data_IF_088162501976
#
_entry.id   IF_088162501976
#
_cell.length_a   1.000
_cell.length_b   1.000
_cell.length_c   1.000
_cell.angle_alpha   90.00
_cell.angle_beta   90.00
_cell.angle_gamma   90.00
#
_symmetry.space_group_name_H-M   'P 1'
#
loop_
_entity.id
_entity.type
_entity.pdbx_description
1 polymer ?
#
# COMPACT_ATOMS: atom_id res chain seq x y z
N UNK A 1 0.62 16.38 11.97
CA UNK A 1 -0.43 14.59 11.48
C UNK A 1 -1.50 16.03 11.25
N UNK A 2 -2.00 15.57 10.10
CA UNK A 2 -3.03 15.79 9.17
C UNK A 2 -4.56 14.63 10.32
N UNK A 3 -5.20 14.58 10.79
CA UNK A 3 -6.28 13.94 10.92
C UNK A 3 -6.62 13.14 9.94
N UNK A 4 -7.36 12.11 9.97
CA UNK A 4 -7.70 11.28 8.57
C UNK A 4 -9.11 11.61 8.09
N UNK A 5 -9.60 12.58 9.32
CA UNK A 5 -11.10 13.36 8.96
C UNK A 5 -10.50 14.57 8.58
N UNK A 6 -9.47 15.36 8.08
CA UNK A 6 -9.35 16.23 7.40
C UNK A 6 -9.08 15.36 5.77
N UNK A 7 -8.38 14.40 5.83
CA UNK A 7 -7.63 14.08 4.63
C UNK A 7 -9.15 13.32 3.54
N UNK A 8 -9.99 12.82 4.14
CA UNK A 8 -11.44 12.68 3.50
C UNK A 8 -12.31 13.96 2.91
N UNK A 9 -12.29 15.34 3.34
CA UNK A 9 -12.31 16.20 2.40
C UNK A 9 -12.19 16.21 0.99
N UNK A 10 -10.82 16.33 0.98
CA UNK A 10 -10.26 16.02 -0.07
C UNK A 10 -10.57 15.20 -1.38
N UNK A 11 -11.60 13.92 -1.37
CA UNK A 11 -12.30 13.06 -1.83
C UNK A 11 -12.94 13.58 -2.74
N UNK A 12 -12.79 13.40 -4.16
CA UNK A 12 -14.16 13.48 -4.99
C UNK A 12 -14.85 12.64 -4.77
N UNK A 13 -16.00 12.58 -5.37
CA UNK A 13 -17.25 11.48 -5.44
C UNK A 13 -16.80 10.83 -6.00
N UNK A 14 -16.84 9.16 -5.32
CA UNK A 14 -16.45 8.14 -5.48
C UNK A 14 -15.18 7.65 -5.18
N UNK A 15 -14.43 8.75 -5.04
CA UNK A 15 -13.06 8.82 -4.79
C UNK A 15 -12.84 7.79 -3.55
N UNK A 16 -11.61 6.95 -3.28
CA UNK A 16 -11.65 6.10 -2.21
C UNK A 16 -10.31 6.16 -1.58
N UNK A 17 -9.90 6.05 -0.04
CA UNK A 17 -8.96 6.43 1.09
C UNK A 17 -8.77 4.52 1.32
N UNK A 18 -7.36 4.52 1.55
CA UNK A 18 -6.54 3.29 1.87
C UNK A 18 -5.63 3.99 3.24
N UNK A 19 -6.09 3.21 4.08
CA UNK A 19 -5.35 3.74 5.82
C UNK A 19 -4.62 2.77 5.66
N UNK A 20 -3.38 2.91 6.49
CA UNK A 20 -2.45 2.29 7.34
C UNK A 20 -3.18 2.34 8.95
N UNK A 21 -4.03 1.41 9.12
CA UNK A 21 -4.29 1.34 10.41
C UNK A 21 -4.26 0.03 10.91
N UNK A 22 -4.34 0.08 12.49
CA UNK A 22 -3.83 -1.22 13.25
C UNK A 22 -5.21 -1.65 13.34
N UNK A 23 -5.65 -3.16 13.61
CA UNK A 23 -6.85 -3.52 13.48
C UNK A 23 -7.22 -2.67 12.04
N UNK A 24 -7.69 -3.83 11.18
CA UNK A 24 -8.48 -3.75 10.14
C UNK A 24 -10.03 -3.56 9.69
N UNK A 25 -10.52 -2.50 10.67
CA UNK A 25 -11.72 -2.07 10.86
C UNK A 25 -12.36 -1.37 9.36
N UNK A 26 -12.51 -2.03 8.32
CA UNK A 26 -13.51 -1.57 7.59
C UNK A 26 -12.78 -2.11 6.30
N UNK A 27 -13.05 -2.38 4.68
CA UNK A 27 -12.60 -3.09 3.81
C UNK A 27 -11.47 -2.27 3.33
N UNK A 28 -11.08 -1.12 3.83
CA UNK A 28 -10.04 -0.31 2.82
C UNK A 28 -9.08 -0.05 3.96
N UNK A 29 -8.82 -0.91 5.11
CA UNK A 29 -7.54 -0.52 6.20
C UNK A 29 -6.89 -1.73 6.19
N UNK A 30 -5.61 -1.81 6.35
CA UNK A 30 -4.38 -2.59 6.59
C UNK A 30 -3.44 -2.17 7.28
N UNK A 31 -3.06 -3.28 7.98
CA UNK A 31 -2.00 -2.96 9.08
C UNK A 31 -0.41 -3.16 7.95
N UNK A 32 -0.20 -2.37 7.73
CA UNK A 32 0.46 -2.22 6.48
C UNK A 32 1.81 -2.23 7.13
N UNK A 33 1.81 -1.58 8.46
CA UNK A 33 3.14 -1.65 9.58
C UNK A 33 3.40 -3.23 10.16
N UNK A 34 2.46 -3.46 10.83
CA UNK A 34 2.53 -4.99 10.90
C UNK A 34 3.09 -6.21 9.75
N UNK A 35 2.79 -5.61 8.28
CA UNK A 35 3.18 -6.73 7.20
C UNK A 35 5.08 -6.37 6.96
N UNK A 36 4.85 -4.66 7.32
CA UNK A 36 6.43 -4.43 6.90
C UNK A 36 7.48 -5.10 8.22
N UNK A 37 6.74 -4.99 9.46
CA UNK A 37 7.70 -5.09 10.50
C UNK A 37 7.64 -7.27 10.24
N UNK A 38 7.00 -7.54 9.67
CA UNK A 38 6.84 -9.02 9.47
C UNK A 38 8.14 -9.62 8.92
N UNK A 39 8.13 -8.69 7.51
CA UNK A 39 9.02 -8.76 6.55
C UNK A 39 10.42 -8.66 6.86
N UNK A 40 10.82 -7.93 8.21
CA UNK A 40 11.74 -7.26 8.62
C UNK A 40 12.66 -5.83 7.47
N UNK A 41 11.21 -5.55 7.08
CA UNK A 41 11.22 -4.72 5.69
C UNK A 41 10.67 -3.34 7.07
N UNK A 42 10.74 -2.99 7.81
CA UNK A 42 10.13 -1.64 8.44
C UNK A 42 9.55 -0.37 7.45
N UNK A 43 10.58 -0.26 6.65
CA UNK A 43 10.40 0.75 6.02
C UNK A 43 9.27 0.51 4.37
N UNK A 44 8.98 -0.41 4.40
CA UNK A 44 8.52 -0.62 3.60
C UNK A 44 6.84 -0.96 3.41
N UNK A 45 6.28 -0.39 4.78
CA UNK A 45 4.96 -0.23 4.96
C UNK A 45 4.26 0.60 3.49
N UNK A 46 4.71 2.00 3.51
CA UNK A 46 4.17 2.32 2.22
C UNK A 46 4.13 1.27 1.16
N UNK A 47 5.06 0.39 0.77
CA UNK A 47 4.85 -0.52 -0.84
C UNK A 47 3.49 -1.24 -0.36
N UNK A 48 3.39 -1.78 1.34
CA UNK A 48 2.60 -3.11 1.51
C UNK A 48 1.40 -1.94 1.55
N UNK A 49 0.80 -1.08 1.75
CA UNK A 49 -0.50 -0.16 1.77
C UNK A 49 -0.85 0.11 0.35
N UNK A 50 0.41 -0.03 -0.81
CA UNK A 50 0.70 0.61 -2.18
C UNK A 50 0.01 -0.38 -2.93
N UNK A 51 0.38 -1.88 -2.30
CA UNK A 51 -0.46 -3.16 -3.53
C UNK A 51 -1.88 -3.46 -3.04
N UNK A 52 -2.31 -3.17 -1.54
CA UNK A 52 -3.18 -3.43 -1.32
C UNK A 52 -4.47 -2.39 -1.72
N UNK A 53 -3.95 -0.80 -1.92
CA UNK A 53 -4.58 -0.29 -2.63
C UNK A 53 -4.79 -0.63 -4.32
N UNK A 54 -3.59 -1.04 -4.85
CA UNK A 54 -3.78 -1.00 -6.40
C UNK A 54 -5.06 -2.54 -6.48
N UNK A 55 -4.66 -3.40 -5.41
CA UNK A 55 -5.22 -4.73 -5.65
C UNK A 55 -7.26 -4.87 -5.34
N UNK A 56 -6.93 -3.76 -4.57
CA UNK A 56 -8.83 -3.42 -3.68
C UNK A 56 -9.47 -2.49 -5.08
N UNK A 57 -8.88 -1.64 -5.78
CA UNK A 57 -9.11 -0.41 -6.82
C UNK A 57 -8.43 -0.88 -8.04
N UNK A 58 -8.14 -1.59 -8.79
CA UNK A 58 -7.45 -1.88 -9.91
C UNK A 58 -7.80 -1.23 -11.39
N UNK A 59 -9.33 -0.12 -11.08
CA UNK A 59 -9.29 0.71 -12.01
C UNK A 59 -8.99 2.34 -11.69
N UNK A 60 -8.26 2.11 -11.16
CA UNK A 60 -7.42 3.55 -10.05
C UNK A 60 -6.38 3.64 -10.53
N UNK A 61 -5.79 2.33 -10.78
CA UNK A 61 -4.56 2.55 -10.53
C UNK A 61 -3.40 1.67 -11.58
N UNK A 62 -2.45 2.01 -12.54
CA UNK A 62 -1.29 1.06 -13.75
C UNK A 62 -1.66 -0.23 -13.32
N UNK A 63 -1.88 -1.51 -14.41
CA UNK A 63 -1.68 -2.95 -14.15
C UNK A 63 -0.25 -2.97 -13.12
N UNK A 64 -0.61 -4.01 -12.32
CA UNK A 64 0.39 -5.08 -11.44
C UNK A 64 2.03 -4.72 -11.87
N UNK A 65 1.67 -5.19 -12.81
CA UNK A 65 3.54 -5.32 -13.73
C UNK A 65 4.08 -3.89 -13.59
N UNK A 66 3.36 -3.22 -14.21
CA UNK A 66 3.48 -1.77 -14.80
C UNK A 66 4.28 -1.18 -13.21
N UNK A 67 3.47 -1.16 -12.26
CA UNK A 67 4.10 -0.83 -10.77
C UNK A 67 4.79 -1.69 -10.15
N UNK A 68 5.11 -2.83 -10.20
CA UNK A 68 6.26 -3.84 -10.10
C UNK A 68 7.53 -3.33 -10.64
N UNK A 69 7.36 -2.91 -12.03
CA UNK A 69 8.60 -2.46 -12.49
C UNK A 69 9.03 -0.95 -12.24
N UNK A 70 8.06 -0.36 -11.85
CA UNK A 70 8.59 0.71 -11.40
C UNK A 70 9.10 1.00 -10.07
N UNK A 71 8.83 0.32 -9.27
CA UNK A 71 9.08 -0.08 -8.06
C UNK A 71 10.45 -0.92 -8.06
N UNK A 72 11.01 -1.29 -8.79
CA UNK A 72 11.68 -2.18 -9.11
C UNK A 72 13.34 -1.19 -9.48
N UNK A 73 12.68 -0.52 -10.45
CA UNK A 73 13.30 0.43 -11.05
C UNK A 73 13.50 2.19 -9.90
N UNK A 74 13.12 2.26 -9.22
CA UNK A 74 13.22 3.31 -7.99
C UNK A 74 13.78 2.75 -6.59
N UNK A 75 13.81 1.22 -6.51
CA UNK A 75 14.29 1.01 -5.35
C UNK A 75 15.82 0.63 -5.18
N UNK A 76 16.56 0.92 -4.15
CA UNK A 76 17.95 0.30 -4.05
C UNK A 76 18.29 -0.89 -4.13
N UNK A 77 19.04 -1.28 -4.92
CA UNK A 77 19.18 -2.73 -4.94
C UNK A 77 19.22 -3.95 -3.78
N UNK A 78 19.75 -3.33 -2.21
CA UNK A 78 19.69 -3.81 -1.46
C UNK A 78 17.78 -4.19 -0.75
N UNK A 79 17.21 -3.28 -1.18
CA UNK A 79 15.52 -3.07 -1.26
C UNK A 79 14.75 -3.29 -1.84
N UNK A 80 15.24 -3.86 -3.63
CA UNK A 80 14.09 -4.37 -4.25
C UNK A 80 13.37 -5.34 -4.22
N UNK A 81 13.82 -6.78 -3.13
CA UNK A 81 13.41 -7.77 -3.01
C UNK A 81 12.09 -7.27 -1.91
N UNK A 82 12.72 -6.86 -0.44
CA UNK A 82 11.92 -6.46 0.65
C UNK A 82 10.73 -5.66 0.02
N UNK A 83 10.82 -4.51 -0.82
CA UNK A 83 10.01 -4.12 -1.25
C UNK A 83 9.12 -4.41 -2.17
N UNK A 84 9.20 -5.50 -2.98
CA UNK A 84 9.00 -6.65 -4.02
C UNK A 84 7.43 -7.59 -3.46
N UNK A 85 8.17 -7.73 -2.21
CA UNK A 85 7.41 -8.81 -0.87
C UNK A 85 6.10 -8.39 -0.58
N UNK A 86 6.81 -6.68 -0.12
CA UNK A 86 5.83 -6.24 0.93
C UNK A 86 5.07 -5.56 -0.31
N UNK A 87 5.18 -5.13 -1.49
CA UNK A 87 3.92 -4.73 -2.77
C UNK A 87 2.92 -6.17 -2.45
N UNK A 88 3.47 -7.36 -2.92
CA UNK A 88 3.09 -8.68 -3.36
C UNK A 88 2.01 -8.69 -2.10
N UNK A 89 2.65 -8.83 -1.07
CA UNK A 89 1.73 -9.28 0.37
C UNK A 89 0.62 -8.26 0.89
N UNK A 90 1.18 -7.22 0.61
CA UNK A 90 -0.21 -5.94 0.43
C UNK A 90 -1.16 -6.03 -0.31
N UNK A 91 -1.27 -6.92 -1.67
CA UNK A 91 -1.74 -6.97 -2.91
C UNK A 91 -2.74 -8.33 -1.98
N UNK A 92 -2.31 -8.96 -1.42
CA UNK A 92 -3.12 -10.44 -1.51
C UNK A 92 -4.22 -10.46 -0.63
N UNK A 93 -3.71 -9.07 0.06
CA UNK A 93 -4.95 -8.46 1.40
C UNK A 93 -5.99 -7.63 0.93
N UNK A 94 -6.26 -7.33 -0.08
CA UNK A 94 -6.84 -6.71 -0.79
C UNK A 94 -8.66 -7.42 -0.92
#
# INVERSE_FOLDING_TARGET
ATRLADARSFLRDGGACFVNAPAAEGARNLDATAIARELNATRAANIALLGFASAAAPAAFPARASLLAALENISPPKAVEANRRAFMKGAEKA
#
